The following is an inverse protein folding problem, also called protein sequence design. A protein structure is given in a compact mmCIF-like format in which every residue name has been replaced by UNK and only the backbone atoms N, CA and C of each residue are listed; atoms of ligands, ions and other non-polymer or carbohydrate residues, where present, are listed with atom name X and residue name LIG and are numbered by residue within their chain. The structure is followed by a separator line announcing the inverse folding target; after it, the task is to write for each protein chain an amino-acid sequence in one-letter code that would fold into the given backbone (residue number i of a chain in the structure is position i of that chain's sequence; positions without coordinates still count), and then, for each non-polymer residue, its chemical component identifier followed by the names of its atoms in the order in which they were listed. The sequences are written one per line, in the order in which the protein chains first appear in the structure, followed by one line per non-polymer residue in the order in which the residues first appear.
data_IF_022426534811
#
_entry.id   IF_022426534811
#
_cell.length_a   1.000
_cell.length_b   1.000
_cell.length_c   1.000
_cell.angle_alpha   90.00
_cell.angle_beta   90.00
_cell.angle_gamma   90.00
#
_symmetry.space_group_name_H-M   'P 1'
#
loop_
_entity.id
_entity.type
_entity.pdbx_description
1 polymer ?
#
# COMPACT_ATOMS: atom_id res chain seq x y z
N UNK A 1 4.82 6.55 8.84
CA UNK A 1 5.20 4.93 8.42
C UNK A 1 6.66 4.29 8.24
N UNK A 2 6.86 3.38 8.29
CA UNK A 2 8.13 3.02 8.68
C UNK A 2 8.79 2.05 7.57
N UNK A 3 9.95 2.68 7.03
CA UNK A 3 10.26 1.49 5.56
C UNK A 3 9.66 0.00 5.79
N UNK A 4 10.21 -0.89 6.66
CA UNK A 4 10.18 -1.97 6.49
C UNK A 4 8.56 -2.39 6.18
N UNK A 5 7.24 -1.77 6.72
CA UNK A 5 5.99 -1.51 6.32
C UNK A 5 5.64 -1.43 4.75
N UNK A 6 6.49 -0.41 4.20
CA UNK A 6 6.70 0.11 2.92
C UNK A 6 6.94 -1.07 1.70
N UNK A 7 7.99 -2.10 2.38
CA UNK A 7 8.76 -2.77 1.54
C UNK A 7 7.96 -4.57 1.95
N UNK A 8 6.89 -4.80 2.65
CA UNK A 8 6.15 -5.28 3.06
C UNK A 8 4.90 -5.02 2.10
N UNK A 9 4.40 -3.75 1.64
CA UNK A 9 3.76 -3.90 0.56
C UNK A 9 3.87 -4.06 -0.65
N UNK A 10 2.92 -3.97 -1.75
CA UNK A 10 3.27 -4.54 -3.30
C UNK A 10 3.44 -3.20 -3.88
N UNK A 11 4.39 -3.10 -5.12
CA UNK A 11 4.75 -1.98 -5.90
C UNK A 11 3.48 -1.19 -6.13
N UNK A 12 2.29 -1.81 -6.63
CA UNK A 12 1.14 -1.69 -6.97
C UNK A 12 0.94 -0.51 -5.67
N UNK A 13 0.37 -0.99 -4.02
CA UNK A 13 0.16 -0.18 -2.98
C UNK A 13 0.93 0.76 -2.90
N UNK A 14 2.12 0.65 -3.49
CA UNK A 14 2.87 2.20 -3.16
C UNK A 14 3.12 2.97 -4.62
N UNK A 15 2.40 2.54 -5.50
CA UNK A 15 1.80 3.57 -6.79
C UNK A 15 0.31 4.38 -6.44
N UNK A 16 -0.05 3.68 -5.47
CA UNK A 16 -1.33 4.08 -5.33
C UNK A 16 -1.00 4.86 -3.96
N UNK A 17 -0.58 4.52 -2.79
CA UNK A 17 0.07 5.81 -2.00
C UNK A 17 0.95 6.85 -2.52
N UNK A 18 1.45 6.51 -3.86
CA UNK A 18 2.30 7.80 -4.49
C UNK A 18 1.25 8.59 -5.42
N UNK A 19 0.18 7.91 -5.82
CA UNK A 19 -0.58 8.70 -6.92
C UNK A 19 -1.82 9.60 -6.15
N UNK A 20 -2.25 9.06 -4.56
CA UNK A 20 -2.48 9.98 -3.37
C UNK A 20 -1.99 11.29 -2.75
N UNK A 21 -0.55 11.11 -2.71
CA UNK A 21 0.17 12.19 -2.94
C UNK A 21 0.66 12.91 -3.47
N UNK A 22 -0.35 12.42 -5.05
CA UNK A 22 0.23 13.49 -6.29
C UNK A 22 1.97 13.20 -6.87
N UNK A 23 2.48 12.20 -6.42
CA UNK A 23 3.83 12.06 -6.62
C UNK A 23 4.12 10.79 -7.88
N UNK A 24 5.06 10.79 -8.45
CA UNK A 24 5.66 10.51 -9.66
C UNK A 24 5.69 9.03 -9.42
N UNK A 25 4.71 7.92 -10.17
CA UNK A 25 4.74 6.46 -9.85
C UNK A 25 5.79 5.71 -10.67
N UNK A 26 6.65 5.97 -11.01
CA UNK A 26 7.41 5.65 -11.95
C UNK A 26 8.62 5.10 -11.53
N UNK A 27 9.63 4.56 -11.37
CA UNK A 27 10.61 3.94 -10.56
C UNK A 27 10.58 2.68 -10.17
N UNK A 28 11.99 1.85 -9.62
CA UNK A 28 11.97 0.51 -9.27
C UNK A 28 11.03 0.72 -7.73
N UNK A 29 10.72 -0.56 -7.07
CA UNK A 29 10.30 -0.62 -5.82
C UNK A 29 10.37 0.14 -4.41
N UNK A 30 12.52 -0.15 -4.39
CA UNK A 30 12.98 0.67 -3.62
C UNK A 30 12.78 2.38 -3.72
N UNK A 31 12.85 3.23 -5.12
CA UNK A 31 12.56 4.73 -5.11
C UNK A 31 11.05 4.84 -4.87
N UNK A 32 10.16 3.87 -5.04
CA UNK A 32 8.43 4.70 -4.45
C UNK A 32 8.68 3.99 -3.17
N UNK A 33 9.47 3.62 -2.40
CA UNK A 33 9.37 3.29 -0.95
C UNK A 33 10.03 4.80 -0.07
N UNK A 34 11.11 5.03 -0.81
CA UNK A 34 12.03 5.91 -0.08
C UNK A 34 11.29 7.49 -0.46
N UNK A 35 10.38 7.70 -1.85
CA UNK A 35 9.87 8.87 -2.17
C UNK A 35 8.50 9.13 -1.00
N UNK A 36 7.93 8.04 -0.89
CA UNK A 36 6.72 7.80 -0.30
C UNK A 36 7.14 8.22 1.52
N UNK A 37 8.41 7.63 2.16
CA UNK A 37 9.18 8.09 3.26
C UNK A 37 9.49 9.61 3.72
N UNK A 38 10.48 9.52 2.59
CA UNK A 38 10.12 11.16 2.75
C UNK A 38 9.36 12.77 2.30
N UNK A 39 8.13 11.86 1.99
CA UNK A 39 7.03 12.46 1.81
C UNK A 39 5.91 12.87 2.84
N UNK A 40 5.98 11.48 3.58
CA UNK A 40 4.64 10.98 4.51
C UNK A 40 5.39 11.84 5.95
N UNK A 41 6.24 13.02 6.29
CA UNK A 41 6.52 13.43 7.47
C UNK A 41 6.19 14.61 6.91
N UNK A 42 4.94 15.07 8.16
CA UNK A 42 4.07 16.21 7.66
C UNK A 42 5.35 17.04 8.04
N UNK A 43 6.22 17.50 7.63
CA UNK A 43 7.01 19.32 7.58
C UNK A 43 6.09 20.31 6.79
N UNK A 44 5.21 20.60 6.95
CA UNK A 44 4.14 21.23 6.86
C UNK A 44 4.78 22.76 5.68
N UNK A 45 4.53 22.04 4.91
CA UNK A 45 4.54 23.24 3.45
C UNK A 45 3.49 23.85 3.12
N UNK A 46 3.88 25.40 4.18
CA UNK A 46 2.12 26.54 3.19
C UNK A 46 2.48 26.37 1.85
N UNK A 47 1.00 25.90 1.40
CA UNK A 47 0.52 26.25 0.30
C UNK A 47 1.19 27.29 -0.53
N UNK A 48 1.13 27.24 -1.92
CA UNK A 48 1.00 28.17 -2.89
C UNK A 48 2.66 28.96 -3.49
N UNK A 49 2.93 28.85 -4.32
CA UNK A 49 2.63 29.44 -5.39
C UNK A 49 2.54 28.28 -6.98
N UNK A 50 1.67 28.69 -7.66
CA UNK A 50 1.65 28.68 -8.97
C UNK A 50 2.70 28.57 -10.01
N UNK A 51 2.29 27.60 -10.86
CA UNK A 51 3.01 27.69 -12.27
C UNK A 51 2.41 26.47 -13.22
N UNK A 52 0.89 27.31 -14.06
CA UNK A 52 0.93 27.37 -15.45
C UNK A 52 1.68 26.51 -16.09
N UNK A 53 0.79 25.80 -16.77
CA UNK A 53 -0.18 25.08 -18.11
C UNK A 53 1.02 25.46 -19.38
N UNK A 54 1.39 24.75 -20.04
CA UNK A 54 2.07 25.02 -21.50
C UNK A 54 3.04 24.50 -21.93
N UNK A 55 3.01 23.14 -22.81
CA UNK A 55 2.96 23.28 -23.95
C UNK A 55 3.97 22.97 -24.95
N UNK A 56 4.28 22.50 -25.73
CA UNK A 56 5.10 22.06 -26.94
C UNK A 56 6.27 21.50 -27.00
N UNK A 57 6.07 20.30 -27.70
CA UNK A 57 6.90 19.47 -28.43
C UNK A 57 8.03 18.68 -28.06
N UNK A 58 8.89 18.11 -29.30
CA UNK A 58 8.86 17.21 -30.64
C UNK A 58 10.17 15.77 -30.26
N UNK A 59 9.18 14.64 -30.90
CA UNK A 59 9.64 13.24 -31.37
C UNK A 59 11.41 13.43 -31.23
N UNK A 60 11.52 12.30 -30.85
CA UNK A 60 13.22 11.34 -31.40
C UNK A 60 12.23 10.07 -31.52
N UNK A 61 11.76 9.30 -32.35
CA UNK A 61 11.69 8.01 -32.91
C UNK A 61 13.02 7.52 -32.54
N UNK A 62 13.31 6.41 -32.43
CA UNK A 62 14.26 5.34 -32.10
C UNK A 62 13.66 3.94 -31.88
N UNK A 63 13.23 2.93 -33.20
CA UNK A 63 13.10 1.24 -32.87
C UNK A 63 13.68 0.73 -32.01
N UNK A 64 13.12 0.10 -30.90
CA UNK A 64 13.95 -1.27 -30.67
C UNK A 64 12.55 -2.08 -30.42
N UNK A 65 12.88 -3.43 -31.38
CA UNK A 65 12.29 -4.53 -31.19
C UNK A 65 12.09 -4.95 -29.98
N UNK A 66 10.59 -5.86 -29.96
CA UNK A 66 9.99 -6.80 -28.66
C UNK A 66 10.56 -7.16 -27.83
N UNK A 67 10.74 -7.18 -26.92
CA UNK A 67 11.66 -8.30 -25.86
C UNK A 67 9.90 -8.72 -25.08
N UNK A 68 9.50 -9.47 -25.83
CA UNK A 68 8.61 -10.48 -25.64
C UNK A 68 9.23 -11.85 -25.10
N UNK A 69 9.95 -11.91 -23.73
CA UNK A 69 10.39 -13.43 -23.63
C UNK A 69 10.57 -13.26 -21.74
N UNK A 70 9.27 -14.76 -21.80
CA UNK A 70 9.38 -15.42 -20.93
C UNK A 70 9.38 -14.80 -19.59
N UNK A 71 8.08 -14.55 -19.27
CA UNK A 71 8.00 -15.00 -17.81
C UNK A 71 6.55 -16.02 -17.73
N UNK A 72 6.91 -16.93 -18.12
CA UNK A 72 6.34 -18.60 -17.68
C UNK A 72 6.43 -18.59 -15.69
N UNK A 73 5.29 -18.86 -15.90
CA UNK A 73 4.75 -19.71 -15.41
C UNK A 73 5.07 -20.24 -13.31
N UNK A 74 4.13 -19.80 -12.84
CA UNK A 74 3.87 -20.20 -11.34
C UNK A 74 4.55 -19.78 -10.05
N UNK A 75 4.46 -18.81 -9.54
CA UNK A 75 4.49 -18.26 -8.08
C UNK A 75 3.72 -17.16 -7.65
N UNK A 76 3.05 -17.58 -6.92
CA UNK A 76 2.34 -18.47 -5.90
C UNK A 76 0.86 -17.53 -5.48
N UNK A 77 -0.46 -18.16 -6.09
CA UNK A 77 -1.62 -17.31 -4.62
C UNK A 77 -1.53 -17.89 -3.50
N UNK A 78 -0.89 -16.19 -2.77
CA UNK A 78 -0.59 -16.15 -1.36
C UNK A 78 -1.57 -15.05 -1.12
N UNK A 79 -2.84 -15.29 -1.10
CA UNK A 79 -3.89 -14.82 -0.12
C UNK A 79 -3.23 -14.61 0.72
N UNK A 80 -2.75 -13.15 0.84
CA UNK A 80 -2.79 -12.61 2.21
C UNK A 80 -3.87 -12.40 3.05
N UNK A 81 -5.49 -13.03 3.24
CA UNK A 81 -6.06 -13.25 4.18
C UNK A 81 -5.19 -13.90 5.18
N UNK A 82 -4.47 -12.92 5.66
CA UNK A 82 -4.02 -12.71 7.45
C UNK A 82 -5.03 -12.05 8.25
N UNK A 83 -5.64 -12.41 7.92
CA UNK A 83 -7.06 -11.98 8.91
C UNK A 83 -7.74 -13.29 9.90
N UNK A 84 -6.90 -14.27 9.71
CA UNK A 84 -7.50 -15.40 10.15
C UNK A 84 -7.03 -16.14 11.53
N UNK A 85 -5.98 -15.55 12.25
CA UNK A 85 -5.41 -15.76 13.27
C UNK A 85 -5.79 -14.79 14.74
N UNK A 86 -6.28 -13.12 14.49
CA UNK A 86 -6.53 -12.17 15.46
C UNK A 86 -7.94 -12.62 16.06
N UNK A 87 -8.89 -13.36 15.28
CA UNK A 87 -10.18 -13.14 14.38
C UNK A 87 -10.92 -14.24 15.35
N UNK A 88 -9.89 -15.35 15.73
CA UNK A 88 -10.76 -16.83 16.24
C UNK A 88 -10.50 -16.38 18.05
N UNK A 89 -9.39 -16.35 18.73
CA UNK A 89 -8.84 -16.16 19.87
C UNK A 89 -9.99 -14.57 20.53
N UNK A 90 -10.16 -13.61 19.68
CA UNK A 90 -10.52 -12.59 20.17
C UNK A 90 -12.36 -12.93 19.83
N UNK A 91 -13.07 -13.14 19.28
CA UNK A 91 -13.95 -14.22 19.02
C UNK A 91 -14.15 -15.27 20.29
N UNK A 92 -13.64 -16.44 20.72
CA UNK A 92 -13.64 -17.08 21.79
C UNK A 92 -13.52 -16.22 23.08
N UNK A 93 -12.54 -15.53 23.55
CA UNK A 93 -12.66 -14.20 24.79
C UNK A 93 -14.39 -13.75 24.52
N UNK A 94 -14.00 -12.86 23.31
CA UNK A 94 -15.58 -12.20 23.42
C UNK A 94 -16.82 -13.11 24.24
N UNK A 95 -16.74 -14.53 23.71
CA UNK A 95 -17.64 -15.13 23.62
C UNK A 95 -17.57 -15.50 25.25
N UNK A 96 -16.56 -16.15 25.57
CA UNK A 96 -16.43 -16.34 27.17
C UNK A 96 -16.76 -15.70 28.17
N UNK A 97 -16.58 -14.22 27.92
CA UNK A 97 -17.41 -12.94 28.39
C UNK A 97 -18.79 -13.04 28.67
N UNK A 98 -18.97 -12.85 27.86
CA UNK A 98 -20.57 -12.73 27.78
C UNK A 98 -21.22 -13.79 28.12
N UNK A 99 -20.75 -14.68 27.78
CA UNK A 99 -21.42 -16.14 28.43
C UNK A 99 -21.39 -16.22 29.91
N UNK A 100 -19.96 -15.46 30.46
CA UNK A 100 -20.06 -15.72 32.53
C UNK A 100 -21.16 -14.23 32.73
N UNK A 101 -20.83 -13.04 32.08
CA UNK A 101 -22.07 -12.57 32.53
C UNK A 101 -23.20 -12.53 32.19
N UNK A 102 -23.93 -13.74 31.21
CA UNK A 102 -25.28 -14.12 31.45
C UNK A 102 -25.64 -14.84 32.53
N UNK A 103 -24.76 -15.76 32.51
CA UNK A 103 -24.93 -16.62 33.93
C UNK A 103 -24.78 -15.86 34.99
N UNK A 104 -24.08 -14.47 35.68
CA UNK A 104 -24.23 -14.21 36.60
C UNK A 104 -25.39 -13.05 36.56
N UNK A 105 -25.96 -12.32 35.38
CA UNK A 105 -27.72 -11.62 35.78
C UNK A 105 -28.64 -13.19 36.07
N UNK A 106 -28.27 -13.81 35.28
CA UNK A 106 -29.41 -15.01 35.27
C UNK A 106 -29.50 -15.47 36.67
N UNK A 107 -28.28 -15.70 37.59
CA UNK A 107 -27.83 -15.83 38.72
C UNK A 107 -28.61 -14.82 39.74
N UNK A 108 -28.79 -13.63 39.82
CA UNK A 108 -29.22 -12.53 40.31
C UNK A 108 -31.04 -12.42 40.09
#
# INVERSE_FOLDING_TARGET
MRREDLEAMTVAELKILLSNLALPVSGKKADLIDRILQNQDPKIVEEDPSSSEVDGGENRETAHEEIESVVSHMIEGKDLNQESEITLQSMVLIGVVVCALALVVLSL
#
